data_IF_797186423762
#
_entry.id   IF_797186423762
#
_cell.length_a   1.000
_cell.length_b   1.000
_cell.length_c   1.000
_cell.angle_alpha   90.00
_cell.angle_beta   90.00
_cell.angle_gamma   90.00
#
_symmetry.space_group_name_H-M   'P 1'
#
loop_
_entity.id
_entity.type
_entity.pdbx_description
1 polymer ?
#
# COMPACT_ATOMS: atom_id res chain seq x y z
N UNK A 1 1.85 14.43 25.84
CA UNK A 1 1.89 14.31 24.12
C UNK A 1 0.74 13.90 23.64
N UNK A 2 0.70 14.27 22.18
CA UNK A 2 -0.67 13.33 21.52
C UNK A 2 0.41 11.80 21.13
N UNK A 3 -0.06 10.57 21.38
CA UNK A 3 0.77 8.96 21.35
C UNK A 3 0.13 9.08 19.99
N UNK A 4 1.45 9.48 19.00
CA UNK A 4 0.96 9.68 17.34
C UNK A 4 0.21 8.03 17.20
N UNK A 5 0.51 6.96 17.05
CA UNK A 5 -0.22 5.70 17.48
C UNK A 5 -1.27 5.41 17.95
N UNK A 6 -1.77 6.11 18.96
CA UNK A 6 -3.25 6.42 19.13
C UNK A 6 -4.00 7.10 18.69
N UNK A 7 -3.72 8.20 18.11
CA UNK A 7 -4.26 9.22 16.80
C UNK A 7 -4.17 8.00 16.06
N UNK A 8 -3.61 7.47 15.45
CA UNK A 8 -3.76 6.40 14.11
C UNK A 8 -4.65 5.62 14.17
N UNK A 9 -5.10 4.62 15.52
CA UNK A 9 -5.84 3.77 15.87
C UNK A 9 -7.27 4.13 16.17
N UNK A 10 -7.66 6.02 16.20
CA UNK A 10 -9.12 6.71 16.14
C UNK A 10 -9.14 6.41 14.30
N UNK A 11 -8.34 6.63 13.82
CA UNK A 11 -8.45 6.80 12.12
C UNK A 11 -9.27 5.49 11.48
N UNK A 12 -9.17 4.48 12.30
CA UNK A 12 -9.75 3.06 12.00
C UNK A 12 -11.33 3.38 11.40
N UNK A 13 -11.74 3.56 12.37
CA UNK A 13 -13.16 3.69 12.09
C UNK A 13 -13.68 4.43 10.39
N UNK A 14 -12.71 5.24 9.91
CA UNK A 14 -13.04 5.92 8.68
C UNK A 14 -12.73 4.05 7.99
N UNK A 15 -12.34 3.69 7.80
CA UNK A 15 -12.25 2.65 6.94
C UNK A 15 -13.09 1.67 6.80
N UNK A 16 -14.19 1.58 5.86
CA UNK A 16 -15.81 1.00 5.91
C UNK A 16 -15.96 -0.53 5.94
N UNK A 17 -14.72 -1.03 5.24
CA UNK A 17 -14.49 -2.45 4.79
C UNK A 17 -14.32 -3.24 6.24
N UNK A 18 -14.97 -3.86 6.87
CA UNK A 18 -14.27 -4.81 8.42
C UNK A 18 -13.19 -5.63 7.95
N UNK A 19 -12.62 -6.07 6.92
CA UNK A 19 -11.85 -7.11 6.57
C UNK A 19 -10.24 -6.49 6.33
N UNK A 20 -10.61 -4.72 5.26
CA UNK A 20 -9.75 -3.84 5.18
C UNK A 20 -9.00 -3.70 6.45
N UNK A 21 -10.03 -2.92 7.71
CA UNK A 21 -9.96 -2.54 8.63
C UNK A 21 -9.12 -3.06 9.70
N UNK A 22 -9.52 -4.65 9.57
CA UNK A 22 -8.60 -5.74 10.65
C UNK A 22 -7.12 -5.74 10.08
N UNK A 23 -6.88 -5.47 8.94
CA UNK A 23 -5.51 -5.87 7.92
C UNK A 23 -4.90 -4.61 8.62
N UNK A 24 -5.30 -3.62 8.46
CA UNK A 24 -4.22 -2.14 9.23
C UNK A 24 -4.58 -2.27 10.59
N UNK A 25 -5.32 -2.94 11.40
CA UNK A 25 -5.74 -3.18 12.87
C UNK A 25 -4.16 -3.65 12.82
N UNK A 26 -4.13 -4.75 12.52
CA UNK A 26 -2.91 -6.01 13.23
C UNK A 26 -1.51 -4.71 12.64
N UNK A 27 -1.46 -4.46 11.55
CA UNK A 27 -0.47 -3.54 11.18
C UNK A 27 -0.14 -2.14 12.37
N UNK A 28 -1.36 -1.40 13.21
CA UNK A 28 -1.17 -0.62 14.69
C UNK A 28 -0.78 -1.38 15.39
N UNK A 29 -1.05 -2.82 15.95
CA UNK A 29 -0.76 -3.67 17.02
C UNK A 29 0.78 -4.05 17.18
N UNK A 30 1.18 -4.27 15.54
CA UNK A 30 2.36 -4.39 15.69
C UNK A 30 3.22 -2.99 16.40
N UNK A 31 2.69 -2.04 15.59
CA UNK A 31 3.66 -0.64 16.07
C UNK A 31 3.74 -0.59 17.33
N UNK A 32 2.17 -0.60 18.31
CA UNK A 32 2.18 -0.74 19.50
C UNK A 32 2.73 -1.37 20.25
N UNK A 33 3.51 -2.57 19.83
CA UNK A 33 4.30 -3.73 20.47
C UNK A 33 5.91 -3.68 19.86
N UNK A 34 6.06 -2.31 19.49
CA UNK A 34 7.43 -2.29 18.88
C UNK A 34 8.61 -3.39 18.10
N UNK A 35 7.13 -4.01 17.10
CA UNK A 35 7.53 -4.45 16.16
C UNK A 35 7.53 -3.39 14.87
N UNK A 36 8.45 -2.48 14.90
CA UNK A 36 8.52 -1.97 13.77
C UNK A 36 8.09 -2.22 12.80
N UNK A 37 8.99 -3.45 12.18
CA UNK A 37 9.28 -3.60 10.82
C UNK A 37 7.96 -4.22 10.07
N UNK A 38 7.93 -5.06 11.28
CA UNK A 38 6.33 -6.07 11.15
C UNK A 38 5.18 -5.11 10.47
N UNK A 39 5.25 -3.83 11.42
CA UNK A 39 3.80 -2.93 11.12
C UNK A 39 3.80 -2.25 9.99
N UNK A 40 5.45 -1.93 9.37
CA UNK A 40 5.62 -1.47 7.72
C UNK A 40 5.31 -2.53 6.84
N UNK A 41 5.40 -3.72 6.56
CA UNK A 41 5.91 -4.77 5.67
C UNK A 41 3.88 -5.09 5.77
N UNK A 42 3.39 -5.83 7.04
CA UNK A 42 1.89 -5.80 7.17
C UNK A 42 0.75 -4.73 6.47
N UNK A 43 1.33 -3.26 7.16
CA UNK A 43 0.56 -1.83 6.31
C UNK A 43 0.70 -2.17 4.99
N UNK A 44 1.52 -2.50 4.39
CA UNK A 44 1.80 -2.38 2.94
C UNK A 44 1.02 -3.15 2.40
N UNK A 45 1.21 -4.62 2.50
CA UNK A 45 0.84 -5.74 2.22
C UNK A 45 -0.78 -5.41 2.16
N UNK A 46 -1.22 -5.01 3.32
CA UNK A 46 -2.93 -4.80 2.76
C UNK A 46 -3.59 -3.63 1.97
N UNK A 47 -2.29 -2.35 1.42
CA UNK A 47 -2.96 -1.26 0.82
C UNK A 47 -2.45 -1.38 -0.18
N UNK A 48 -1.79 -2.79 -0.83
CA UNK A 48 -1.64 -3.28 -2.20
C UNK A 48 -2.40 -4.13 -2.76
N UNK A 49 -3.29 -5.45 -1.55
CA UNK A 49 -3.93 -5.97 -1.96
C UNK A 49 -5.42 -5.11 -2.15
N UNK A 50 -6.09 -3.91 -1.35
CA UNK A 50 -7.04 -3.45 -1.87
C UNK A 50 -6.55 -2.55 -3.15
N UNK A 51 -5.85 -2.28 -3.45
CA UNK A 51 -5.61 -1.38 -5.26
C UNK A 51 -5.27 -2.54 -6.06
N UNK A 52 -5.08 -3.82 -5.63
CA UNK A 52 -5.50 -5.20 -6.42
C UNK A 52 -6.77 -4.98 -6.55
N UNK A 53 -7.47 -5.34 -5.56
CA UNK A 53 -8.91 -5.68 -5.76
C UNK A 53 -9.69 -4.76 -6.45
N UNK A 54 -9.25 -3.27 -6.26
CA UNK A 54 -9.82 -2.54 -7.09
C UNK A 54 -9.74 -2.37 -8.34
N UNK A 55 -8.15 -2.34 -9.29
CA UNK A 55 -8.04 -2.44 -10.05
C UNK A 55 -8.53 -3.43 -10.81
N UNK A 56 -8.78 -4.97 -10.17
CA UNK A 56 -9.61 -6.02 -11.00
C UNK A 56 -10.71 -5.72 -11.19
N UNK A 57 -11.22 -5.06 -9.92
CA UNK A 57 -13.08 -5.45 -10.05
C UNK A 57 -13.50 -3.66 -10.76
N UNK A 58 -12.50 -2.85 -10.84
CA UNK A 58 -13.68 -2.02 -11.81
C UNK A 58 -12.18 -1.40 -12.52
N UNK A 59 -11.27 -1.48 -13.04
CA UNK A 59 -10.30 -0.73 -14.19
C UNK A 59 -9.53 -1.88 -14.92
N UNK A 60 -9.90 -3.09 -14.63
CA UNK A 60 -8.88 -4.29 -15.42
C UNK A 60 -8.74 -3.88 -16.93
N UNK A 61 -9.86 -3.78 -17.71
CA UNK A 61 -9.19 -3.22 -19.05
C UNK A 61 -8.67 -2.21 -19.26
N UNK A 62 -8.82 -1.00 -19.08
CA UNK A 62 -7.76 0.20 -18.57
C UNK A 62 -6.27 -0.23 -18.15
N UNK A 63 -6.30 -1.19 -17.18
CA UNK A 63 -4.66 -1.63 -16.94
C UNK A 63 -4.29 -2.91 -17.48
N UNK A 64 -4.45 -3.43 -18.31
CA UNK A 64 -4.24 -4.09 -19.04
C UNK A 64 -3.70 -3.83 -20.31
N UNK A 65 -4.86 -2.86 -21.02
CA UNK A 65 -4.28 -1.86 -21.90
C UNK A 65 -3.12 -0.82 -21.81
N UNK A 66 -2.65 -0.27 -20.75
CA UNK A 66 -1.40 0.51 -20.14
C UNK A 66 -0.95 -0.76 -20.25
N UNK A 67 -0.96 -1.75 -18.96
CA UNK A 67 0.92 -2.37 -19.10
C UNK A 67 0.66 -3.28 -19.89
N UNK A 68 0.21 -3.55 -21.20
CA UNK A 68 0.64 -3.82 -22.43
C UNK A 68 1.41 -2.32 -23.46
N UNK A 69 0.97 -1.55 -23.28
CA UNK A 69 1.36 -0.65 -23.71
C UNK A 69 3.09 -0.09 -23.36
N UNK A 70 3.37 -0.35 -22.02
CA UNK A 70 4.25 -0.33 -21.66
C UNK A 70 4.99 -1.28 -21.57
N UNK A 71 4.50 -2.52 -21.62
CA UNK A 71 5.53 -3.92 -21.70
C UNK A 71 4.94 -5.06 -22.25
N UNK A 72 4.94 -4.65 -23.93
CA UNK A 72 4.69 -5.58 -25.03
C UNK A 72 4.70 -6.98 -24.60
N UNK A 73 5.26 -7.38 -23.69
CA UNK A 73 5.35 -9.27 -23.23
C UNK A 73 4.79 -9.35 -21.56
N UNK A 74 3.90 -8.18 -21.50
CA UNK A 74 2.50 -8.10 -20.23
C UNK A 74 1.83 -9.15 -21.15
N UNK A 75 1.39 -10.31 -20.07
CA UNK A 75 -0.11 -11.11 -20.58
C UNK A 75 -1.46 -10.76 -19.74
N UNK A 76 -2.16 -10.07 -20.15
CA UNK A 76 -3.30 -9.58 -19.07
C UNK A 76 -4.01 -10.17 -18.38
N UNK A 77 -4.02 -9.73 -17.22
CA UNK A 77 -4.55 -10.14 -16.22
C UNK A 77 -6.16 -10.57 -16.22
N UNK A 78 -6.13 -11.75 -15.84
CA UNK A 78 -7.62 -12.46 -15.92
C UNK A 78 -8.03 -12.79 -14.43
N UNK A 79 -7.38 -12.66 -13.62
CA UNK A 79 -7.05 -12.98 -11.78
C UNK A 79 -6.28 -12.28 -11.38
N UNK A 80 -7.31 -12.02 -9.76
CA UNK A 80 -6.28 -10.60 -9.19
C UNK A 80 -4.87 -11.11 -8.92
N UNK A 81 -4.91 -12.18 -8.66
CA UNK A 81 -3.05 -12.88 -8.74
C UNK A 81 -2.23 -12.54 -9.84
N UNK A 82 -2.30 -12.51 -10.99
CA UNK A 82 -1.92 -11.53 -12.38
C UNK A 82 -1.53 -10.92 -12.54
N UNK A 83 -1.92 -9.94 -11.44
CA UNK A 83 -1.28 -8.31 -11.24
C UNK A 83 -0.34 -8.49 -10.45
N UNK A 84 0.34 -9.17 -9.92
CA UNK A 84 1.57 -9.67 -8.61
C UNK A 84 2.72 -9.94 -9.43
N UNK A 85 2.62 -10.54 -10.70
CA UNK A 85 3.23 -10.64 -11.84
C UNK A 85 4.06 -9.56 -12.15
N UNK A 86 3.56 -8.24 -11.89
CA UNK A 86 4.01 -6.75 -11.85
C UNK A 86 4.92 -6.48 -11.10
N UNK A 87 5.92 -5.42 -11.00
CA UNK A 87 6.92 -5.59 -9.99
C UNK A 87 5.72 -4.20 -9.09
N UNK A 88 5.70 -3.53 -7.98
CA UNK A 88 4.29 -2.93 -7.52
C UNK A 88 4.77 -1.58 -8.06
N UNK A 89 6.61 -1.20 -7.82
CA UNK A 89 6.47 0.05 -8.52
C UNK A 89 5.88 0.56 -9.79
N UNK A 90 6.04 -0.61 -10.71
CA UNK A 90 5.48 -0.45 -12.14
C UNK A 90 3.97 -0.30 -12.36
N UNK A 91 3.40 -0.92 -11.59
CA UNK A 91 2.00 -1.19 -10.66
C UNK A 91 1.74 0.38 -10.61
N UNK A 92 2.12 1.22 -9.66
CA UNK A 92 1.76 2.22 -9.65
C UNK A 92 1.94 3.05 -10.51
N UNK A 93 3.11 2.85 -11.40
CA UNK A 93 3.09 3.80 -12.54
C UNK A 93 1.56 3.60 -13.55
N UNK A 94 1.24 2.37 -13.79
CA UNK A 94 0.23 2.44 -14.43
C UNK A 94 -1.00 2.44 -13.84
N UNK A 95 -1.35 2.50 -12.67
CA UNK A 95 -2.45 3.01 -11.98
C UNK A 95 -2.80 4.69 -11.89
N UNK A 96 -1.60 4.88 -11.63
CA UNK A 96 -1.63 6.48 -11.70
C UNK A 96 -1.86 6.93 -13.63
N UNK A 97 -1.82 6.43 -14.27
CA UNK A 97 -1.58 6.71 -15.81
C UNK A 97 -3.43 6.20 -16.25
N UNK A 98 -3.82 5.17 -15.72
CA UNK A 98 -5.35 5.15 -15.89
C UNK A 98 -6.00 5.90 -14.80
N UNK A 99 -5.51 6.87 -13.99
CA UNK A 99 -6.33 7.87 -13.18
C UNK A 99 -6.58 7.22 -12.10
N UNK A 100 -6.62 6.24 -11.69
CA UNK A 100 -7.10 5.49 -10.49
C UNK A 100 -6.26 6.49 -8.81
N UNK A 101 -4.80 6.61 -9.06
CA UNK A 101 -4.18 7.75 -8.04
C UNK A 101 -3.70 8.45 -8.83
N UNK A 102 -3.54 9.77 -8.31
CA UNK A 102 -3.17 10.90 -8.93
C UNK A 102 -1.44 10.99 -8.50
N UNK A 103 -0.66 11.78 -9.30
CA UNK A 103 0.63 11.75 -9.34
C UNK A 103 1.60 11.70 -8.11
N UNK A 104 0.92 12.96 -7.27
CA UNK A 104 1.80 12.86 -5.96
C UNK A 104 1.04 11.62 -4.61
N UNK A 105 -0.21 11.04 -5.03
CA UNK A 105 -0.14 10.23 -3.82
C UNK A 105 0.90 9.16 -4.46
N UNK A 106 1.29 8.63 -6.30
CA UNK A 106 1.86 7.39 -6.46
C UNK A 106 3.51 7.82 -6.01
N UNK A 107 3.84 9.20 -5.87
CA UNK A 107 5.32 9.92 -5.47
C UNK A 107 5.53 8.99 -3.86
N UNK A 108 4.34 9.38 -3.24
CA UNK A 108 4.72 9.15 -1.71
C UNK A 108 4.51 7.97 -1.51
N UNK A 109 3.44 6.66 -2.21
CA UNK A 109 3.65 5.25 -2.43
C UNK A 109 4.87 4.78 -2.64
N UNK A 110 4.95 5.18 -3.96
CA UNK A 110 6.57 4.81 -4.36
C UNK A 110 8.08 4.99 -3.54
N UNK A 111 8.05 6.27 -3.52
CA UNK A 111 9.54 6.92 -2.93
C UNK A 111 9.31 6.83 -1.51
N UNK A 112 8.32 6.48 -0.98
CA UNK A 112 8.57 6.60 1.03
C UNK A 112 7.92 5.15 1.57
N UNK A 113 6.91 5.06 0.63
CA UNK A 113 6.11 3.89 1.16
C UNK A 113 6.55 2.30 0.98
N UNK A 114 6.79 2.25 -0.61
CA UNK A 114 7.61 1.01 -1.18
C UNK A 114 9.00 0.74 -0.64
N UNK A 115 9.52 2.09 -0.59
CA UNK A 115 11.26 1.81 -0.08
C UNK A 115 11.38 1.41 1.06
N UNK A 116 10.81 2.35 1.85
CA UNK A 116 10.33 1.82 3.32
C UNK A 116 9.97 0.15 3.68
N UNK A 117 8.94 -0.38 2.95
CA UNK A 117 8.35 -1.69 2.87
C UNK A 117 9.84 -2.22 2.36
N UNK A 118 10.31 -2.08 1.14
CA UNK A 118 11.47 -3.01 0.90
C UNK A 118 12.65 -2.76 1.96
N UNK A 119 13.08 -1.78 2.54
CA UNK A 119 13.81 -2.22 3.36
C UNK A 119 13.56 -2.85 4.53
N UNK A 120 12.33 -2.76 5.09
CA UNK A 120 11.67 -3.69 6.31
C UNK A 120 11.90 -4.85 5.97
N UNK A 121 11.62 -5.49 4.93
CA UNK A 121 11.54 -6.73 4.49
C UNK A 121 12.99 -7.68 4.31
N UNK A 122 13.85 -6.82 4.26
CA UNK A 122 15.41 -7.47 3.77
C UNK A 122 16.40 -7.04 4.97
N UNK A 123 17.29 -8.18 5.16
CA UNK A 123 18.24 -7.86 6.07
C UNK A 123 19.24 -6.91 5.68
N UNK A 124 19.10 -6.03 5.99
CA UNK A 124 20.00 -4.52 5.85
C UNK A 124 20.56 -4.09 7.58
N UNK A 125 21.58 -2.70 7.86
CA UNK A 125 21.73 -2.51 8.59
C UNK A 125 20.47 -1.01 9.42
N UNK A 126 19.39 -0.98 8.26
CA UNK A 126 18.62 0.03 8.82
C UNK A 126 18.04 0.10 9.90
N UNK A 127 18.45 1.27 11.02
CA UNK A 127 17.63 1.14 12.12
C UNK A 127 16.19 1.91 11.64
N UNK A 128 15.31 1.95 12.38
CA UNK A 128 13.87 3.01 12.27
C UNK A 128 13.07 3.18 13.19
N UNK A 129 12.74 4.06 13.59
CA UNK A 129 11.83 4.78 14.89
C UNK A 129 10.29 4.67 14.74
N UNK A 130 9.63 4.72 15.55
CA UNK A 130 8.31 4.59 15.99
C UNK A 130 7.53 5.86 15.15
N UNK A 131 8.01 6.90 15.25
CA UNK A 131 7.50 8.20 14.60
C UNK A 131 7.41 8.03 13.10
N UNK A 132 8.58 7.08 12.75
CA UNK A 132 8.79 7.10 10.67
C UNK A 132 7.86 6.10 10.73
N UNK A 133 7.61 5.01 11.43
CA UNK A 133 6.36 4.45 11.35
C UNK A 133 4.87 4.65 11.28
N UNK A 134 4.90 5.52 12.31
CA UNK A 134 3.65 5.92 12.58
C UNK A 134 3.06 7.42 11.03
N UNK A 135 4.12 7.20 10.32
CA UNK A 135 4.09 8.35 9.47
C UNK A 135 3.77 7.07 7.91
N UNK A 136 4.40 6.39 7.91
CA UNK A 136 3.99 5.77 6.87
C UNK A 136 2.60 4.84 7.11
N UNK A 137 2.40 4.53 8.28
CA UNK A 137 0.96 4.07 8.54
C UNK A 137 -0.20 4.49 8.19
N UNK A 138 0.38 6.49 8.45
CA UNK A 138 -0.95 7.32 8.29
C UNK A 138 -1.12 7.75 6.51
N UNK A 139 0.19 7.72 6.50
CA UNK A 139 0.39 7.96 4.58
C UNK A 139 -0.52 6.60 3.93
N UNK A 140 -0.50 5.44 4.55
CA UNK A 140 -0.98 4.33 4.27
C UNK A 140 -2.85 4.77 4.01
N UNK A 141 -2.75 4.68 5.15
CA UNK A 141 -4.62 5.40 5.93
C UNK A 141 -5.18 6.86 5.04
N UNK A 142 -4.77 7.15 4.66
CA UNK A 142 -5.38 8.41 4.07
C UNK A 142 -5.18 8.53 2.62
N UNK A 143 -4.05 7.74 1.98
CA UNK A 143 -3.89 7.67 0.48
C UNK A 143 -4.31 6.39 0.02
N UNK A 144 -4.56 5.49 1.12
CA UNK A 144 -4.79 3.91 0.02
C UNK A 144 -6.43 3.42 1.12
N UNK A 145 -6.22 2.94 2.30
CA UNK A 145 -7.16 2.28 3.12
C UNK A 145 -8.93 3.02 3.71
N UNK A 146 -8.73 4.35 3.30
CA UNK A 146 -9.91 5.34 3.50
C UNK A 146 -10.31 5.23 1.96
N UNK A 147 -9.56 4.98 1.01
CA UNK A 147 -9.95 5.31 -0.66
C UNK A 147 -10.50 4.36 -1.09
N UNK A 148 -10.09 2.97 -1.13
CA UNK A 148 -10.63 1.83 -1.06
C UNK A 148 -11.23 0.87 -0.56
#
# INVERSE_FOLDING_TARGET
MTNTLSDLRALLPQVNNPETRAFIGEAISCAEADLLRAAVVLSWVGAVNLLYDYVFNNRLADFNREAQRRNAKWKPAAITDDLVRMKEHDFLDVIEAISVIGKNVKQELQNNCLNLRNACGHPNSLKIGANRVAAHLESLLLNVYSQF
#
